data_IF_258324773760
#
_entry.id   IF_258324773760
#
_cell.length_a   1.000
_cell.length_b   1.000
_cell.length_c   1.000
_cell.angle_alpha   90.00
_cell.angle_beta   90.00
_cell.angle_gamma   90.00
#
_symmetry.space_group_name_H-M   'P 1'
#
loop_
_entity.id
_entity.type
_entity.pdbx_description
1 polymer ?
#
# COMPACT_ATOMS: atom_id res chain seq x y z
N UNK A 1 32.22 -0.50 -11.91
CA UNK A 1 30.83 -0.17 -12.11
C UNK A 1 30.42 1.56 -10.98
N UNK A 2 31.45 2.22 -11.07
CA UNK A 2 31.47 3.74 -10.37
C UNK A 2 30.97 4.64 -11.64
N UNK A 3 30.98 4.25 -13.08
CA UNK A 3 31.17 4.94 -14.03
C UNK A 3 29.53 5.67 -14.13
N UNK A 4 28.54 5.11 -13.59
CA UNK A 4 27.08 5.64 -13.72
C UNK A 4 26.71 6.97 -12.48
N UNK A 5 28.03 6.82 -11.60
CA UNK A 5 27.37 7.49 -10.41
C UNK A 5 26.39 6.62 -8.87
N UNK A 6 25.74 5.48 -9.68
CA UNK A 6 24.56 5.19 -9.06
C UNK A 6 25.26 4.08 -7.59
N UNK A 7 24.85 4.82 -6.53
CA UNK A 7 25.11 3.81 -5.49
C UNK A 7 23.88 2.56 -5.48
N UNK A 8 23.99 1.17 -5.76
CA UNK A 8 23.63 0.07 -6.04
C UNK A 8 22.56 0.11 -4.39
N UNK A 9 23.50 0.14 -3.39
CA UNK A 9 22.83 0.16 -2.44
C UNK A 9 21.65 0.75 -1.86
N UNK A 10 21.67 2.79 -2.16
CA UNK A 10 20.67 3.36 -2.16
C UNK A 10 19.99 2.95 -3.08
N UNK A 11 19.97 2.82 -4.36
CA UNK A 11 19.24 2.00 -5.13
C UNK A 11 18.02 1.41 -4.75
N UNK A 12 18.55 0.35 -4.31
CA UNK A 12 17.95 -0.59 -3.69
C UNK A 12 16.99 -0.34 -2.35
N UNK A 13 17.10 0.78 -1.63
CA UNK A 13 16.93 1.62 -0.35
C UNK A 13 15.45 2.29 -1.21
N UNK A 14 15.55 2.98 -2.49
CA UNK A 14 15.05 3.55 -2.97
C UNK A 14 13.89 3.32 -3.70
N UNK A 15 13.72 1.62 -4.55
CA UNK A 15 12.88 0.69 -4.45
C UNK A 15 12.48 0.33 -3.67
N UNK A 16 12.60 -0.36 -2.51
CA UNK A 16 11.97 -0.71 -0.94
C UNK A 16 10.54 0.88 -0.83
N UNK A 17 11.54 1.65 -0.67
CA UNK A 17 10.67 2.72 -0.55
C UNK A 17 9.07 3.20 -1.35
N UNK A 18 9.84 3.29 -2.66
CA UNK A 18 8.43 3.30 -3.54
C UNK A 18 7.66 2.10 -3.32
N UNK A 19 8.04 0.73 -3.42
CA UNK A 19 7.01 -0.30 -3.36
C UNK A 19 6.21 -0.42 -2.02
N UNK A 20 6.67 0.24 -0.51
CA UNK A 20 6.25 0.66 0.25
C UNK A 20 5.16 1.31 0.26
N UNK A 21 5.71 2.63 0.15
CA UNK A 21 4.93 4.12 0.27
C UNK A 21 3.54 3.82 -1.55
N UNK A 22 3.73 3.82 -2.31
CA UNK A 22 3.13 3.62 -3.19
C UNK A 22 2.68 2.03 -3.72
N UNK A 23 3.37 0.62 -3.72
CA UNK A 23 3.08 -0.21 -4.36
C UNK A 23 1.97 -1.08 -3.39
N UNK A 24 1.99 -0.71 -2.29
CA UNK A 24 1.30 -1.16 -1.08
C UNK A 24 0.18 -0.68 -0.85
N UNK A 25 0.18 0.31 -0.97
CA UNK A 25 -1.45 1.12 -0.85
C UNK A 25 -2.22 0.54 -1.86
N UNK A 26 -1.52 0.97 -3.39
CA UNK A 26 -2.43 0.50 -4.59
C UNK A 26 -2.65 -0.68 -4.58
N UNK A 27 -2.02 -1.72 -4.06
CA UNK A 27 -2.08 -3.37 -3.74
C UNK A 27 -3.59 -3.48 -2.91
N UNK A 28 -3.49 -2.76 -1.64
CA UNK A 28 -4.33 -2.63 -0.81
C UNK A 28 -5.91 -2.14 -1.57
N UNK A 29 -5.72 -1.02 -2.39
CA UNK A 29 -7.05 -0.62 -2.90
C UNK A 29 -7.60 -1.62 -3.81
N UNK A 30 -6.46 -1.97 -4.74
CA UNK A 30 -7.31 -3.19 -5.60
C UNK A 30 -7.56 -4.14 -5.37
N UNK A 31 -6.80 -4.96 -3.84
CA UNK A 31 -7.58 -5.83 -3.62
C UNK A 31 -8.95 -5.57 -2.53
N UNK A 32 -8.90 -4.15 -2.29
CA UNK A 32 -9.89 -3.29 -1.48
C UNK A 32 -11.35 -3.66 -2.22
N UNK A 33 -11.06 -3.48 -3.41
CA UNK A 33 -11.91 -2.98 -4.73
C UNK A 33 -13.02 -4.34 -5.00
N UNK A 34 -11.74 -5.56 -5.29
CA UNK A 34 -12.29 -6.94 -4.97
C UNK A 34 -12.83 -7.61 -3.93
N UNK A 35 -13.46 -6.65 -2.97
CA UNK A 35 -14.18 -7.40 -2.31
C UNK A 35 -15.65 -6.79 -2.51
N UNK A 36 -16.67 -7.31 -1.72
CA UNK A 36 -18.07 -7.00 -2.09
C UNK A 36 -18.56 -5.99 -1.24
N UNK A 37 -17.93 -5.40 -0.34
CA UNK A 37 -18.26 -4.08 0.72
C UNK A 37 -18.72 -3.18 0.01
N UNK A 38 -20.03 -2.60 0.71
CA UNK A 38 -20.45 -1.11 -0.25
C UNK A 38 -20.37 -0.29 1.09
N UNK A 39 -20.64 0.92 0.68
CA UNK A 39 -21.33 1.88 1.52
C UNK A 39 -20.14 2.41 2.72
N UNK A 40 -20.01 2.94 3.72
CA UNK A 40 -19.07 3.93 4.57
C UNK A 40 -18.20 2.50 4.86
N UNK A 41 -18.29 1.82 5.18
CA UNK A 41 -17.19 0.94 5.59
C UNK A 41 -15.96 0.65 4.53
N UNK A 42 -16.42 0.65 3.01
CA UNK A 42 -15.94 0.62 1.70
C UNK A 42 -14.97 1.67 1.60
N UNK A 43 -15.42 3.33 2.21
CA UNK A 43 -14.71 4.37 1.90
C UNK A 43 -14.06 4.60 3.18
N UNK A 44 -14.38 4.33 4.12
CA UNK A 44 -13.36 4.37 5.91
C UNK A 44 -12.22 3.59 5.33
N UNK A 45 -12.00 2.61 4.52
CA UNK A 45 -11.28 1.62 4.46
C UNK A 45 -10.28 2.14 3.30
N UNK A 46 -10.68 2.52 2.62
CA UNK A 46 -10.49 3.40 1.06
C UNK A 46 -9.26 4.81 1.81
N UNK A 47 -10.30 5.32 2.42
CA UNK A 47 -9.55 6.58 3.41
C UNK A 47 -8.11 6.39 4.30
N UNK A 48 -8.71 5.27 5.28
CA UNK A 48 -7.09 4.92 5.58
C UNK A 48 -6.07 4.73 4.98
N UNK A 49 -6.27 3.58 4.12
CA UNK A 49 -5.06 3.33 2.96
C UNK A 49 -4.69 4.22 2.63
N UNK A 50 -5.20 5.17 2.02
CA UNK A 50 -4.41 6.49 1.21
C UNK A 50 -3.97 7.57 2.03
N UNK A 51 -4.77 8.01 3.25
CA UNK A 51 -4.28 8.53 4.72
C UNK A 51 -2.90 8.16 5.38
N UNK A 52 -2.59 7.35 5.64
CA UNK A 52 -1.62 6.61 6.47
C UNK A 52 -0.97 4.90 5.20
N UNK A 53 -0.43 5.41 4.45
CA UNK A 53 0.08 4.75 3.28
C UNK A 53 1.23 3.52 4.11
N UNK A 54 1.49 3.26 4.90
CA UNK A 54 2.14 2.35 5.75
C UNK A 54 1.20 1.45 6.73
N UNK A 55 0.56 2.07 7.78
CA UNK A 55 -0.14 1.52 8.64
C UNK A 55 -1.34 1.26 8.10
N UNK A 56 -2.15 2.40 7.24
CA UNK A 56 -3.43 1.70 6.61
C UNK A 56 -3.11 0.42 6.10
N UNK A 57 -2.70 0.22 5.45
CA UNK A 57 -2.58 -1.30 4.22
C UNK A 57 -2.28 -1.93 4.92
N UNK A 58 -0.98 -2.26 6.09
CA UNK A 58 -1.07 -3.30 7.23
C UNK A 58 -1.93 -3.56 8.10
N UNK A 59 -3.08 -2.94 8.80
CA UNK A 59 -3.91 -3.06 9.45
C UNK A 59 -4.95 -3.75 8.49
N UNK A 60 -5.20 -3.36 7.00
CA UNK A 60 -6.26 -3.71 5.93
C UNK A 60 -5.95 -5.08 5.98
N UNK A 61 -4.50 -5.47 5.47
CA UNK A 61 -4.36 -6.75 5.40
C UNK A 61 -4.33 -8.11 7.04
N UNK A 62 -4.38 -7.19 7.94
CA UNK A 62 -4.23 -7.93 9.24
C UNK A 62 -5.52 -7.98 9.72
N UNK A 63 -6.58 -7.37 9.68
CA UNK A 63 -7.97 -7.38 9.51
C UNK A 63 -8.96 -7.93 8.55
N UNK A 64 -8.35 -7.87 7.31
CA UNK A 64 -8.87 -8.42 6.09
C UNK A 64 -10.46 -8.18 6.11
N UNK A 65 -10.89 -7.11 6.23
CA UNK A 65 -12.18 -6.80 6.55
C UNK A 65 -12.94 -7.13 5.66
N UNK A 66 -14.15 -7.77 5.73
CA UNK A 66 -15.34 -9.01 4.79
C UNK A 66 -16.39 -7.48 5.20
N UNK A 67 -17.09 -8.34 4.09
CA UNK A 67 -18.94 -7.79 4.14
C UNK A 67 -19.56 -9.06 5.09
N UNK A 68 -20.23 -8.39 6.08
CA UNK A 68 -20.87 -9.35 6.71
C UNK A 68 -22.50 -9.39 5.87
#
# INVERSE_FOLDING_TARGET
>A
MESLGINIGLLFVQLISMITLIGFPVASLIDLKKKKMTGAALAIWALIICAVPLLGPLAYWIIKPSAE
#
